data_IF_327399276133
#
_entry.id   IF_327399276133
#
_cell.length_a   1.000
_cell.length_b   1.000
_cell.length_c   1.000
_cell.angle_alpha   90.00
_cell.angle_beta   90.00
_cell.angle_gamma   90.00
#
_symmetry.space_group_name_H-M   'P 1'
#
loop_
_entity.id
_entity.type
_entity.pdbx_description
1 polymer ?
#
# COMPACT_ATOMS: atom_id res chain seq x y z
N UNK A 1 4.18 -17.28 -3.81
CA UNK A 1 4.86 -17.59 -4.79
C UNK A 1 3.98 -17.43 -6.03
N UNK A 2 3.20 -18.05 -6.34
CA UNK A 2 2.56 -18.51 -7.59
C UNK A 2 1.92 -17.10 -8.08
N UNK A 3 0.91 -17.00 -7.04
CA UNK A 3 0.34 -15.43 -7.40
C UNK A 3 1.45 -14.27 -7.48
N UNK A 4 1.84 -14.26 -6.78
CA UNK A 4 2.88 -13.00 -6.95
C UNK A 4 3.53 -12.83 -8.61
N UNK A 5 4.37 -13.85 -8.76
CA UNK A 5 4.79 -14.45 -10.59
C UNK A 5 3.61 -13.85 -11.44
N UNK A 6 2.45 -14.26 -11.02
CA UNK A 6 1.28 -14.02 -12.26
C UNK A 6 0.92 -12.94 -12.27
N UNK A 7 0.60 -12.25 -11.08
CA UNK A 7 0.05 -10.97 -11.27
C UNK A 7 0.68 -9.51 -10.69
N UNK A 8 2.26 -9.89 -10.30
CA UNK A 8 2.95 -8.57 -10.13
C UNK A 8 4.47 -8.57 -11.35
N UNK A 9 5.08 -10.05 -10.85
CA UNK A 9 6.12 -10.00 -11.78
C UNK A 9 5.97 -10.07 -13.71
N UNK A 10 4.99 -11.10 -14.12
CA UNK A 10 4.81 -10.90 -15.59
C UNK A 10 4.17 -9.92 -16.13
N UNK A 11 3.42 -9.50 -15.34
CA UNK A 11 2.55 -8.17 -16.14
C UNK A 11 3.39 -6.80 -15.77
N UNK A 12 4.69 -6.66 -15.04
CA UNK A 12 5.56 -5.94 -14.32
C UNK A 12 6.49 -5.80 -15.82
N UNK A 13 7.08 -6.74 -16.25
CA UNK A 13 7.85 -7.01 -16.65
C UNK A 13 7.74 -6.84 -18.54
N UNK A 14 6.15 -7.50 -18.72
CA UNK A 14 5.49 -6.87 -20.15
C UNK A 14 5.16 -5.38 -19.94
N UNK A 15 4.80 -4.95 -18.93
CA UNK A 15 4.51 -3.42 -19.42
C UNK A 15 6.15 -2.31 -19.33
N UNK A 16 6.96 -2.82 -18.97
CA UNK A 16 8.45 -2.98 -19.12
C UNK A 16 8.68 -2.85 -20.43
N UNK A 17 8.63 -3.95 -21.38
CA UNK A 17 9.19 -4.64 -22.38
C UNK A 17 8.32 -3.41 -23.62
N UNK A 18 7.26 -3.22 -23.10
CA UNK A 18 6.03 -2.62 -23.99
C UNK A 18 6.55 -1.20 -23.85
N UNK A 19 7.24 -0.88 -22.61
CA UNK A 19 7.27 0.96 -22.33
C UNK A 19 8.68 0.89 -23.23
N UNK A 20 10.02 0.01 -23.36
CA UNK A 20 11.10 0.17 -24.15
C UNK A 20 10.77 0.39 -25.64
N UNK A 21 9.68 -0.79 -25.85
CA UNK A 21 9.50 -0.66 -27.48
C UNK A 21 8.94 0.38 -27.47
N UNK A 22 8.18 1.50 -27.06
CA UNK A 22 7.99 2.75 -27.03
C UNK A 22 9.05 3.61 -26.79
N UNK A 23 9.95 3.51 -27.20
CA UNK A 23 11.18 4.17 -26.14
C UNK A 23 11.00 4.84 -24.75
N UNK A 24 10.13 4.52 -23.96
CA UNK A 24 9.94 5.26 -22.82
C UNK A 24 10.61 4.14 -21.89
N UNK A 25 11.13 4.62 -20.42
CA UNK A 25 11.69 3.83 -19.62
C UNK A 25 11.32 3.54 -19.00
N UNK A 26 11.58 2.13 -18.74
CA UNK A 26 11.27 1.09 -18.05
C UNK A 26 11.11 1.12 -16.52
N UNK A 27 10.26 0.73 -15.47
CA UNK A 27 10.34 1.33 -14.27
C UNK A 27 9.95 0.23 -13.31
N UNK A 28 8.60 -0.77 -13.90
CA UNK A 28 8.13 -1.31 -12.80
C UNK A 28 9.17 -2.43 -11.66
N UNK A 29 9.71 -2.82 -12.50
CA UNK A 29 10.76 -3.94 -12.68
C UNK A 29 11.56 -3.77 -11.19
N UNK A 30 12.25 -2.30 -11.64
CA UNK A 30 13.11 -1.65 -10.41
C UNK A 30 11.88 -1.36 -9.17
N UNK A 31 10.91 -1.02 -9.32
CA UNK A 31 9.94 -0.96 -8.44
C UNK A 31 9.63 -1.89 -6.99
N UNK A 32 9.33 -2.81 -8.12
CA UNK A 32 8.88 -4.19 -7.31
C UNK A 32 10.50 -4.68 -6.75
N UNK A 33 11.61 -4.75 -7.25
CA UNK A 33 12.54 -4.93 -6.16
C UNK A 33 12.96 -4.47 -5.01
N UNK A 34 12.59 -2.85 -5.11
CA UNK A 34 12.85 -2.06 -4.07
C UNK A 34 11.72 -2.88 -3.13
N UNK A 35 10.00 -2.89 -3.41
CA UNK A 35 9.42 -2.98 -2.83
C UNK A 35 9.75 -4.41 -2.28
N UNK A 36 10.16 -5.32 -2.83
CA UNK A 36 10.47 -6.90 -2.39
C UNK A 36 11.97 -6.42 -1.23
N UNK A 37 12.66 -5.93 -1.21
CA UNK A 37 13.79 -5.74 0.06
C UNK A 37 12.94 -4.83 0.95
N UNK A 38 12.23 -4.11 0.62
CA UNK A 38 11.80 -3.12 2.25
C UNK A 38 10.82 -4.11 2.81
N UNK A 39 9.96 -5.28 2.40
CA UNK A 39 9.22 -5.72 2.81
C UNK A 39 10.07 -7.35 3.35
N UNK A 40 10.81 -7.41 3.01
CA UNK A 40 11.99 -8.53 3.38
C UNK A 40 12.55 -7.96 5.07
N UNK A 41 12.34 -6.36 4.71
CA UNK A 41 13.47 -5.77 5.71
C UNK A 41 12.73 -5.70 6.80
N UNK A 42 11.10 -5.52 6.73
CA UNK A 42 10.32 -4.56 7.42
C UNK A 42 9.51 -6.16 7.73
N UNK A 43 9.36 -7.54 7.56
CA UNK A 43 9.04 -8.54 7.94
C UNK A 43 9.33 -9.10 9.10
N UNK A 44 10.41 -9.21 9.72
CA UNK A 44 10.61 -9.05 11.32
C UNK A 44 10.04 -8.24 11.96
N UNK A 45 9.95 -7.18 12.06
CA UNK A 45 8.97 -6.15 12.74
C UNK A 45 7.61 -6.39 12.55
N UNK A 46 7.39 -6.38 11.24
CA UNK A 46 5.77 -6.47 10.97
C UNK A 46 4.78 -7.97 11.53
N UNK A 47 5.73 -8.87 11.26
CA UNK A 47 5.18 -9.88 11.14
C UNK A 47 4.87 -10.83 12.70
N UNK A 48 5.51 -10.06 13.55
CA UNK A 48 5.47 -10.40 15.38
C UNK A 48 4.30 -9.04 16.12
N UNK A 49 4.24 -10.13 16.81
CA UNK A 49 3.35 -9.45 17.95
C UNK A 49 4.33 -9.36 18.73
N UNK A 50 4.47 -8.14 19.72
CA UNK A 50 4.94 -7.44 20.35
C UNK A 50 4.27 -7.10 21.55
N UNK A 51 4.67 -7.62 22.39
CA UNK A 51 3.82 -7.32 23.93
C UNK A 51 4.85 -6.27 24.87
N UNK A 52 4.40 -5.55 24.77
CA UNK A 52 4.97 -4.21 25.33
C UNK A 52 4.45 -3.35 26.67
N UNK A 53 5.17 -3.90 28.11
CA UNK A 53 4.53 -3.64 29.54
C UNK A 53 5.09 -2.14 29.42
N UNK A 54 4.34 -1.11 29.65
CA UNK A 54 4.03 0.47 30.18
C UNK A 54 3.97 0.68 31.42
N UNK A 55 4.15 -0.21 32.10
CA UNK A 55 3.24 -0.18 33.92
C UNK A 55 4.21 0.89 34.38
N UNK A 56 5.10 0.89 34.27
CA UNK A 56 5.48 2.33 34.88
C UNK A 56 5.61 3.44 34.32
N UNK A 57 5.66 3.87 33.25
CA UNK A 57 5.48 5.15 32.42
C UNK A 57 4.01 5.24 32.82
N UNK A 58 3.04 4.64 33.08
CA UNK A 58 2.11 4.56 33.20
C UNK A 58 1.53 5.41 34.62
N UNK A 59 2.16 4.51 35.51
CA UNK A 59 2.42 4.72 37.10
C UNK A 59 3.17 6.18 37.23
N UNK A 60 4.16 6.26 36.30
CA UNK A 60 5.04 7.72 36.15
C UNK A 60 4.19 8.78 36.14
N UNK A 61 3.24 8.72 35.25
CA UNK A 61 2.12 9.75 34.18
C UNK A 61 1.08 10.15 35.30
N UNK A 62 0.55 9.28 36.25
CA UNK A 62 -0.34 9.34 37.46
C UNK A 62 0.25 9.96 38.55
N UNK A 63 1.79 10.17 38.44
CA UNK A 63 2.27 10.78 39.85
C UNK A 63 2.75 12.11 39.93
N UNK A 64 2.19 12.68 38.48
CA UNK A 64 2.83 14.00 38.10
C UNK A 64 1.59 14.83 38.76
N UNK A 65 2.23 15.97 38.92
CA UNK A 65 1.27 17.37 39.00
C UNK A 65 1.18 17.66 37.43
N UNK A 66 -0.46 18.77 37.64
CA UNK A 66 -1.00 18.58 36.29
C UNK A 66 0.04 19.89 35.64
N UNK A 67 1.08 20.58 36.02
CA UNK A 67 1.60 21.51 35.55
C UNK A 67 3.21 20.56 35.05
N UNK A 68 3.45 19.76 35.55
CA UNK A 68 4.30 18.38 34.90
C UNK A 68 3.90 17.55 33.71
N UNK A 69 2.49 17.74 34.17
CA UNK A 69 1.65 16.14 32.67
C UNK A 69 1.78 17.70 31.41
N UNK A 70 1.12 18.74 32.12
CA UNK A 70 1.20 19.50 30.72
C UNK A 70 2.70 20.24 30.03
N UNK A 71 3.58 20.29 31.04
CA UNK A 71 4.75 20.65 30.70
C UNK A 71 5.33 19.47 29.67
N UNK A 72 5.30 18.59 30.09
CA UNK A 72 6.12 17.27 29.72
C UNK A 72 5.14 16.55 28.84
N UNK A 73 4.09 16.41 28.40
CA UNK A 73 2.90 15.54 27.70
C UNK A 73 3.97 14.22 27.02
N UNK A 74 3.62 13.12 27.46
CA UNK A 74 3.97 11.75 27.04
C UNK A 74 3.47 10.74 27.17
N UNK A 75 1.73 11.16 27.61
CA UNK A 75 1.00 10.09 27.53
C UNK A 75 0.61 9.08 26.39
N UNK A 76 0.42 8.43 26.06
CA UNK A 76 0.55 8.07 24.39
C UNK A 76 -1.00 7.64 24.18
N UNK A 77 -2.08 7.54 25.66
CA UNK A 77 -3.40 7.51 25.50
C UNK A 77 -3.97 8.39 25.14
N UNK A 78 -3.92 9.58 25.36
CA UNK A 78 -4.40 11.09 24.84
C UNK A 78 -3.65 11.14 23.76
N UNK A 79 -2.75 10.68 23.22
CA UNK A 79 -2.28 11.36 21.55
C UNK A 79 -3.47 10.86 20.63
N UNK A 80 -3.80 11.54 19.91
CA UNK A 80 -4.64 12.27 19.12
C UNK A 80 -3.60 10.87 17.63
N UNK A 81 -3.98 9.94 17.94
CA UNK A 81 -3.56 8.79 16.30
C UNK A 81 -3.61 9.45 15.17
N UNK A 82 -4.94 10.03 14.94
CA UNK A 82 -5.14 9.93 13.40
C UNK A 82 -4.36 11.20 12.85
N UNK A 83 -4.50 12.39 13.72
CA UNK A 83 -3.69 13.54 13.51
C UNK A 83 -2.28 13.28 13.74
N UNK A 84 -1.45 12.45 14.32
CA UNK A 84 -0.14 12.38 14.97
C UNK A 84 0.28 11.23 12.92
N UNK A 85 -0.48 10.50 12.62
CA UNK A 85 -0.84 9.32 11.46
C UNK A 85 -0.87 10.69 10.27
N UNK A 86 -1.27 11.70 10.07
CA UNK A 86 -1.54 12.22 9.30
C UNK A 86 -0.36 13.28 9.27
N UNK A 87 0.05 13.83 9.91
CA UNK A 87 1.30 14.72 10.50
C UNK A 87 2.56 14.17 9.82
N UNK A 88 2.71 12.74 10.28
CA UNK A 88 3.76 11.80 9.96
C UNK A 88 3.69 11.70 8.21
N UNK A 89 2.76 11.26 7.63
CA UNK A 89 2.38 11.36 6.54
C UNK A 89 2.92 12.42 5.24
N UNK A 90 2.35 12.99 5.65
CA UNK A 90 3.19 14.53 5.50
C UNK A 90 4.37 15.30 5.57
N UNK A 91 4.94 14.68 7.09
CA UNK A 91 6.40 14.82 7.08
C UNK A 91 7.27 14.21 6.50
N UNK A 92 6.97 12.50 6.04
CA UNK A 92 7.12 11.75 5.07
C UNK A 92 7.50 12.03 3.54
N UNK A 93 6.01 12.56 3.06
CA UNK A 93 6.12 13.52 1.64
C UNK A 93 7.75 14.60 1.76
N UNK A 94 7.26 14.99 2.45
CA UNK A 94 8.40 16.29 2.54
C UNK A 94 9.72 16.30 2.71
N UNK A 95 9.95 15.75 3.63
CA UNK A 95 11.34 15.17 4.09
C UNK A 95 12.38 14.04 3.27
N UNK A 96 11.47 12.93 3.63
CA UNK A 96 11.82 11.73 2.96
C UNK A 96 11.90 11.39 1.45
N UNK A 97 10.79 11.88 0.72
CA UNK A 97 10.21 11.74 -0.67
C UNK A 97 10.79 13.18 -1.32
N UNK A 98 10.70 14.08 -0.60
CA UNK A 98 11.17 15.57 -0.76
C UNK A 98 10.50 16.52 -2.11
N UNK A 99 8.94 15.98 -1.89
CA UNK A 99 7.77 16.27 -2.52
C UNK A 99 7.21 17.46 -2.11
N UNK A 100 6.72 18.85 -2.81
CA UNK A 100 6.27 19.06 -1.68
C UNK A 100 4.89 19.58 -1.72
N UNK A 101 4.16 19.90 -0.80
CA UNK A 101 2.76 20.17 -0.66
C UNK A 101 1.47 20.29 -1.71
N UNK A 102 2.27 21.62 -2.71
CA UNK A 102 1.64 22.24 -3.67
C UNK A 102 0.92 21.13 -4.79
N UNK A 103 1.82 20.01 -4.57
CA UNK A 103 1.40 18.80 -6.16
C UNK A 103 0.70 17.95 -5.69
N UNK A 104 0.22 17.97 -3.86
CA UNK A 104 -0.82 17.00 -3.69
C UNK A 104 -1.86 17.17 -4.30
N UNK A 105 -2.77 18.48 -5.23
CA UNK A 105 -4.18 18.38 -6.02
C UNK A 105 -3.54 17.64 -7.08
N UNK A 106 -2.11 17.60 -7.84
CA UNK A 106 -2.27 17.34 -9.26
C UNK A 106 -2.14 15.57 -8.81
N UNK A 107 -1.43 14.86 -7.81
CA UNK A 107 -1.36 13.60 -7.43
C UNK A 107 -2.92 12.99 -7.20
N UNK A 108 -3.58 13.80 -6.46
CA UNK A 108 -5.03 12.96 -6.07
C UNK A 108 -6.07 13.25 -7.58
N UNK A 109 -5.76 13.93 -8.27
CA UNK A 109 -6.29 14.03 -10.07
C UNK A 109 -5.58 12.76 -10.94
N UNK A 110 -4.21 12.54 -10.53
CA UNK A 110 -3.25 11.42 -11.50
C UNK A 110 -3.85 10.29 -10.34
N UNK A 111 -4.03 9.96 -9.42
CA UNK A 111 -4.50 8.95 -8.77
C UNK A 111 -5.81 8.78 -8.96
N UNK A 112 -6.70 9.67 -9.13
CA UNK A 112 -8.36 9.13 -9.62
C UNK A 112 -8.58 9.27 -10.74
N UNK A 113 -7.94 9.39 -12.17
CA UNK A 113 -7.77 8.40 -13.45
C UNK A 113 -7.16 7.08 -13.52
N UNK A 114 -5.95 6.95 -12.65
CA UNK A 114 -5.42 5.55 -12.50
C UNK A 114 -6.64 4.42 -11.72
N UNK A 115 -7.01 5.13 -10.43
CA UNK A 115 -7.91 4.68 -9.91
C UNK A 115 -9.31 4.05 -10.61
N UNK A 116 -10.32 4.83 -11.71
CA UNK A 116 -11.04 4.95 -12.60
C UNK A 116 -10.61 3.66 -13.60
N UNK A 117 -8.87 3.58 -14.33
CA UNK A 117 -8.76 3.12 -15.09
C UNK A 117 -8.65 1.35 -14.27
N UNK A 118 -8.18 1.45 -13.40
CA UNK A 118 -8.13 0.20 -12.78
C UNK A 118 -9.43 -0.61 -12.61
N UNK A 119 -10.66 -0.05 -12.57
CA UNK A 119 -12.15 -0.18 -11.76
C UNK A 119 -12.21 -0.51 -13.21
N UNK A 120 -11.79 -0.33 -14.35
CA UNK A 120 -12.42 -0.53 -15.61
C UNK A 120 -11.66 -1.74 -15.77
N UNK A 121 -10.30 -1.79 -15.96
CA UNK A 121 -9.22 -3.05 -16.14
C UNK A 121 -10.03 -4.17 -15.28
N UNK A 122 -10.57 -4.35 -14.21
CA UNK A 122 -10.88 -4.92 -12.73
C UNK A 122 -12.47 -5.68 -13.67
N UNK A 123 -13.15 -4.69 -14.15
CA UNK A 123 -14.90 -5.29 -14.69
C UNK A 123 -14.38 -5.72 -16.14
N UNK A 124 -13.36 -5.35 -17.24
CA UNK A 124 -13.09 -6.06 -18.35
C UNK A 124 -12.58 -7.46 -18.13
N UNK A 125 -11.86 -7.80 -16.84
CA UNK A 125 -11.38 -9.04 -16.26
C UNK A 125 -12.42 -9.97 -16.12
N UNK A 126 -13.14 -9.74 -15.21
CA UNK A 126 -14.25 -10.27 -14.89
C UNK A 126 -15.07 -10.54 -15.82
N UNK A 127 -15.56 -9.92 -16.47
CA UNK A 127 -16.38 -10.17 -17.94
C UNK A 127 -15.52 -11.24 -18.95
N UNK A 128 -14.26 -11.01 -19.06
CA UNK A 128 -13.75 -12.36 -19.53
C UNK A 128 -13.63 -13.42 -18.66
N UNK A 129 -13.20 -13.41 -17.78
CA UNK A 129 -13.25 -14.44 -16.46
C UNK A 129 -14.79 -15.52 -17.07
N UNK A 130 -15.91 -14.41 -16.90
CA UNK A 130 -17.27 -14.71 -16.32
C UNK A 130 -17.60 -15.25 -18.16
N UNK A 131 -17.27 -15.01 -18.82
CA UNK A 131 -17.60 -15.47 -21.13
C UNK A 131 -16.49 -16.80 -20.73
N UNK A 132 -15.32 -17.19 -20.26
CA UNK A 132 -14.56 -18.18 -20.29
C UNK A 132 -15.02 -19.56 -19.82
N UNK A 133 -16.00 -18.75 -18.42
CA UNK A 133 -16.19 -20.15 -17.30
C UNK A 133 -17.75 -20.29 -18.33
N UNK A 134 -18.78 -19.60 -18.86
CA UNK A 134 -19.67 -19.66 -19.75
C UNK A 134 -19.84 -20.75 -20.77
N UNK A 135 -18.37 -20.26 -21.44
CA UNK A 135 -17.86 -21.07 -22.33
C UNK A 135 -17.72 -22.65 -22.11
N UNK A 136 -16.90 -22.92 -21.02
CA UNK A 136 -16.46 -24.50 -20.28
C UNK A 136 -17.99 -24.86 -19.99
N UNK A 137 -19.14 -24.11 -19.53
CA UNK A 137 -19.96 -24.87 -18.98
C UNK A 137 -21.13 -25.52 -19.95
N UNK A 138 -21.09 -24.48 -21.26
CA UNK A 138 -21.97 -24.57 -22.92
C UNK A 138 -21.10 -26.22 -23.24
N UNK A 139 -19.43 -25.87 -23.13
CA UNK A 139 -18.89 -27.44 -23.71
C UNK A 139 -19.42 -28.79 -22.82
N UNK A 140 -19.33 -28.72 -21.83
CA UNK A 140 -19.68 -29.37 -20.93
C UNK A 140 -20.76 -29.92 -21.05
N UNK A 141 -21.98 -28.72 -21.11
CA UNK A 141 -23.75 -28.97 -21.22
C UNK A 141 -23.77 -30.21 -22.69
N UNK A 142 -23.34 -29.34 -23.86
CA UNK A 142 -23.12 -30.10 -24.83
C UNK A 142 -22.52 -31.61 -24.97
N UNK A 143 -21.17 -31.58 -24.10
CA UNK A 143 -21.01 -33.48 -24.02
C UNK A 143 -21.88 -34.75 -23.55
N UNK A 144 -22.55 -34.28 -22.11
CA UNK A 144 -23.47 -34.34 -21.51
C UNK A 144 -25.16 -34.43 -21.94
N UNK A 145 -25.42 -34.15 -22.85
CA UNK A 145 -26.61 -33.80 -23.59
C UNK A 145 -26.91 -34.71 -25.29
#
# INVERSE_FOLDING_TARGET
MILNLLLHTIPGLLLDAMATMLGKKPMLSSVYTKLSKVADTLEYFAGRTWDWNNENVQKLWEQLSPEDQEMFFFDMGQMDWEYHAEALCLGLRLYLVNDDLSTLPAARKKWQKLYIAHCILRAITCFIIFKILWFIYGLIFNMFS
#
